data_IF_735504987520
#
_entry.id   IF_735504987520
#
_cell.length_a   1.000
_cell.length_b   1.000
_cell.length_c   1.000
_cell.angle_alpha   90.00
_cell.angle_beta   90.00
_cell.angle_gamma   90.00
#
_symmetry.space_group_name_H-M   'P 1'
#
loop_
_entity.id
_entity.type
_entity.pdbx_description
1 polymer ?
#
# COMPACT_ATOMS: atom_id res chain seq x y z
N UNK A 1 -22.98 20.61 -23.34
CA UNK A 1 -22.94 19.64 -24.49
C UNK A 1 -22.71 18.35 -24.09
N UNK A 2 -23.51 17.38 -24.17
CA UNK A 2 -23.25 15.86 -23.80
C UNK A 2 -22.77 15.24 -24.74
N UNK A 3 -21.36 15.02 -24.63
CA UNK A 3 -20.67 14.39 -25.92
C UNK A 3 -21.62 12.63 -25.39
N UNK A 4 -21.64 12.24 -26.56
CA UNK A 4 -22.37 10.40 -26.01
C UNK A 4 -21.02 9.60 -26.21
N UNK A 5 -20.08 9.28 -25.55
CA UNK A 5 -19.59 8.01 -25.69
C UNK A 5 -20.33 6.91 -26.36
N UNK A 6 -20.01 6.50 -27.60
CA UNK A 6 -20.09 4.89 -28.25
C UNK A 6 -18.72 4.23 -27.89
N UNK A 7 -19.17 3.71 -27.07
CA UNK A 7 -18.06 2.44 -26.49
C UNK A 7 -18.24 1.45 -27.16
N UNK A 8 -17.63 0.51 -27.97
CA UNK A 8 -17.48 -0.55 -28.74
C UNK A 8 -17.10 -1.17 -27.33
N UNK A 9 -18.57 -2.18 -27.23
CA UNK A 9 -18.46 -3.26 -26.11
C UNK A 9 -18.21 -4.68 -26.62
N UNK A 10 -16.62 -5.22 -26.16
CA UNK A 10 -16.23 -6.43 -26.80
C UNK A 10 -16.99 -7.43 -25.81
N UNK A 11 -17.70 -8.39 -26.63
CA UNK A 11 -18.48 -8.83 -25.82
C UNK A 11 -17.76 -10.29 -25.64
N UNK A 12 -17.29 -10.30 -24.69
CA UNK A 12 -16.71 -11.67 -24.11
C UNK A 12 -17.93 -12.62 -23.53
N UNK A 13 -17.86 -13.64 -23.49
CA UNK A 13 -18.70 -14.81 -22.34
C UNK A 13 -17.64 -14.73 -21.86
N UNK A 14 -18.26 -14.44 -20.26
CA UNK A 14 -17.97 -15.02 -19.33
C UNK A 14 -17.97 -16.18 -19.34
N UNK A 15 -17.42 -17.26 -19.61
CA UNK A 15 -17.16 -18.50 -19.50
C UNK A 15 -16.72 -18.86 -17.85
N UNK A 16 -17.63 -19.38 -17.17
CA UNK A 16 -17.10 -20.18 -15.72
C UNK A 16 -16.38 -21.00 -15.90
N UNK A 17 -15.14 -20.92 -16.17
CA UNK A 17 -14.29 -22.12 -16.20
C UNK A 17 -13.62 -22.22 -14.35
N UNK A 18 -13.47 -22.86 -13.65
CA UNK A 18 -13.66 -22.98 -12.32
C UNK A 18 -11.78 -23.79 -12.64
N UNK A 19 -10.75 -23.01 -13.23
CA UNK A 19 -9.48 -23.29 -13.18
C UNK A 19 -9.53 -22.79 -11.73
N UNK A 20 -9.10 -23.45 -10.60
CA UNK A 20 -8.22 -23.62 -9.36
C UNK A 20 -6.50 -23.87 -9.84
N UNK A 21 -6.21 -23.35 -10.67
CA UNK A 21 -4.65 -23.53 -10.46
C UNK A 21 -4.22 -22.82 -9.25
N UNK A 22 -3.50 -23.63 -8.74
CA UNK A 22 -3.04 -23.67 -7.98
C UNK A 22 -1.40 -23.69 -8.48
N UNK A 23 -0.82 -22.37 -9.00
CA UNK A 23 0.22 -22.20 -9.19
C UNK A 23 0.91 -21.53 -7.88
N UNK A 24 2.03 -22.91 -7.56
CA UNK A 24 2.89 -22.72 -6.59
C UNK A 24 3.82 -22.32 -7.43
N UNK A 25 3.79 -21.16 -7.31
CA UNK A 25 5.22 -19.85 -7.47
C UNK A 25 5.87 -19.61 -6.50
N UNK A 26 7.51 -20.35 -6.34
CA UNK A 26 8.37 -20.73 -5.59
C UNK A 26 8.51 -18.79 -4.94
N UNK A 27 7.95 -17.70 -5.39
CA UNK A 27 8.91 -16.28 -5.06
C UNK A 27 7.39 -15.45 -5.38
N UNK A 28 6.31 -16.19 -5.30
CA UNK A 28 4.94 -15.07 -5.49
C UNK A 28 5.12 -14.18 -3.95
N UNK A 29 5.40 -13.04 -4.40
CA UNK A 29 5.04 -11.61 -3.17
C UNK A 29 3.18 -11.61 -3.18
N UNK A 30 3.27 -11.91 -1.83
CA UNK A 30 1.70 -11.60 -1.46
C UNK A 30 0.89 -10.18 -0.97
N UNK A 31 0.41 -9.03 -0.77
CA UNK A 31 0.01 -8.40 0.54
C UNK A 31 -1.60 -8.63 0.58
N UNK A 32 -1.98 -8.79 1.60
CA UNK A 32 -3.26 -9.19 2.25
C UNK A 32 -3.72 -8.11 2.52
N UNK A 33 -4.73 -6.93 2.32
CA UNK A 33 -5.28 -5.96 2.82
C UNK A 33 -6.75 -6.22 2.99
N UNK A 34 -6.95 -5.54 4.63
CA UNK A 34 -8.50 -5.76 4.90
C UNK A 34 -9.31 -4.47 5.23
N UNK A 35 -10.54 -4.66 5.10
CA UNK A 35 -11.69 -3.44 4.52
C UNK A 35 -12.27 -3.73 5.97
N UNK A 36 -13.03 -2.72 6.52
CA UNK A 36 -14.24 -2.93 7.60
C UNK A 36 -15.51 -3.59 6.74
N UNK A 37 -16.31 -4.65 6.70
CA UNK A 37 -17.32 -5.17 6.82
C UNK A 37 -18.49 -4.10 7.51
N UNK A 38 -19.88 -3.78 6.31
CA UNK A 38 -21.16 -3.64 6.70
C UNK A 38 -21.19 -1.69 6.64
N UNK A 39 -20.11 -0.82 5.96
CA UNK A 39 -19.74 0.65 6.04
C UNK A 39 -20.65 1.17 4.16
N UNK A 40 -20.72 0.07 3.50
CA UNK A 40 -21.00 0.25 2.02
C UNK A 40 -22.37 0.67 1.85
N UNK A 41 -23.28 0.86 3.02
CA UNK A 41 -24.49 1.78 2.43
C UNK A 41 -25.43 0.34 1.64
N UNK A 42 -26.08 0.83 0.46
CA UNK A 42 -26.70 0.31 -0.82
C UNK A 42 -25.56 -0.53 -2.00
N UNK A 43 -23.93 -0.27 -1.75
CA UNK A 43 -23.24 -0.37 -2.36
C UNK A 43 -22.54 -2.08 -1.96
N UNK A 44 -21.99 -2.42 -2.72
CA UNK A 44 -21.74 -3.72 -2.61
C UNK A 44 -20.34 -3.52 -1.70
N UNK A 45 -19.93 -4.15 -0.51
CA UNK A 45 -19.20 -4.24 0.60
C UNK A 45 -17.85 -4.91 0.28
N UNK A 46 -17.01 -4.36 0.51
CA UNK A 46 -15.50 -4.69 -0.16
C UNK A 46 -15.05 -4.95 1.07
N UNK A 47 -14.84 -6.27 1.84
CA UNK A 47 -13.80 -6.88 3.11
C UNK A 47 -12.23 -6.84 2.70
N UNK A 48 -11.81 -7.40 1.59
CA UNK A 48 -10.61 -7.37 1.41
C UNK A 48 -10.21 -7.60 -0.06
N UNK A 49 -8.66 -6.88 0.07
CA UNK A 49 -8.42 -7.42 -1.33
C UNK A 49 -6.62 -7.78 -0.90
N UNK A 50 -6.28 -8.63 -1.62
CA UNK A 50 -5.19 -9.73 -1.89
C UNK A 50 -4.16 -9.54 -3.31
N UNK A 51 -3.51 -8.80 -3.05
CA UNK A 51 -2.36 -8.83 -4.38
C UNK A 51 -0.97 -9.97 -4.60
N UNK A 52 -1.33 -10.56 -5.40
CA UNK A 52 -0.27 -11.60 -5.73
C UNK A 52 0.92 -10.96 -6.88
N UNK A 53 1.85 -10.87 -7.06
CA UNK A 53 3.08 -10.32 -8.05
C UNK A 53 4.16 -11.81 -8.02
N UNK A 54 3.93 -11.94 -9.26
CA UNK A 54 5.08 -13.33 -10.00
C UNK A 54 6.30 -12.02 -10.78
N UNK A 55 7.19 -11.67 -9.74
CA UNK A 55 8.46 -11.04 -10.03
C UNK A 55 8.75 -11.11 -11.64
N UNK A 56 9.18 -12.94 -11.81
CA UNK A 56 9.78 -13.40 -13.14
C UNK A 56 8.82 -13.22 -14.44
N UNK A 57 7.69 -13.60 -14.43
CA UNK A 57 6.79 -12.85 -15.39
C UNK A 57 6.48 -11.72 -15.47
N UNK A 58 6.05 -10.62 -14.40
CA UNK A 58 5.39 -9.53 -14.01
C UNK A 58 4.24 -9.93 -14.12
N UNK A 59 3.44 -10.76 -13.79
CA UNK A 59 2.38 -11.08 -13.49
C UNK A 59 1.62 -10.69 -12.13
N UNK A 60 0.43 -9.47 -12.23
CA UNK A 60 -0.64 -9.30 -10.69
C UNK A 60 -1.27 -9.90 -10.76
N UNK A 61 -2.04 -10.12 -9.94
CA UNK A 61 -3.15 -10.85 -9.52
C UNK A 61 -4.16 -9.97 -8.34
N UNK A 62 -5.02 -9.45 -8.57
CA UNK A 62 -5.50 -8.49 -7.71
C UNK A 62 -6.72 -9.95 -7.13
N UNK A 63 -7.47 -9.99 -6.04
CA UNK A 63 -8.62 -10.80 -5.26
C UNK A 63 -9.40 -9.37 -4.83
N UNK A 64 -10.29 -9.51 -5.16
CA UNK A 64 -11.45 -8.46 -4.31
C UNK A 64 -12.59 -9.42 -3.42
N UNK A 65 -12.71 -9.04 -2.22
CA UNK A 65 -13.53 -10.02 -1.78
C UNK A 65 -14.56 -9.54 -0.94
N UNK A 66 -15.70 -9.39 -1.13
CA UNK A 66 -16.63 -8.70 -0.42
C UNK A 66 -18.20 -9.70 -0.80
N UNK A 67 -19.36 -8.67 -0.42
CA UNK A 67 -20.68 -8.98 -0.60
C UNK A 67 -21.52 -8.07 -1.43
N UNK A 68 -22.39 -8.25 -2.87
CA UNK A 68 -22.55 -7.79 -4.19
C UNK A 68 -21.64 -7.02 -4.78
N UNK A 69 -20.63 -7.24 -4.48
CA UNK A 69 -19.67 -6.11 -5.60
C UNK A 69 -19.92 -6.79 -7.23
N UNK A 70 -19.75 -5.73 -7.50
CA UNK A 70 -19.89 -5.68 -9.17
C UNK A 70 -21.05 -6.87 -9.75
N UNK A 71 -22.30 -6.59 -8.88
CA UNK A 71 -22.95 -7.21 -9.15
C UNK A 71 -23.97 -6.95 -9.94
N UNK A 72 -23.88 -5.97 -10.94
CA UNK A 72 -25.15 -5.18 -12.22
C UNK A 72 -23.91 -4.02 -12.74
N UNK A 73 -24.44 -3.63 -13.45
CA UNK A 73 -24.50 -2.54 -14.39
C UNK A 73 -24.04 -1.00 -14.02
N UNK A 74 -25.32 -1.03 -12.93
CA UNK A 74 -25.40 0.13 -11.72
C UNK A 74 -25.02 -0.13 -10.34
N UNK A 75 -23.73 -1.35 -10.03
CA UNK A 75 -23.31 -1.43 -8.74
C UNK A 75 -22.28 -2.10 -9.49
N UNK A 76 -20.87 -1.36 -9.91
CA UNK A 76 -19.57 -1.76 -10.36
C UNK A 76 -18.56 -1.44 -9.48
N UNK A 77 -17.59 -2.63 -9.77
CA UNK A 77 -16.09 -2.32 -8.91
C UNK A 77 -15.01 -1.64 -9.70
N UNK A 78 -14.95 -0.43 -9.00
CA UNK A 78 -13.19 0.09 -9.84
C UNK A 78 -12.27 -0.39 -9.03
N UNK A 79 -11.08 -1.01 -9.85
CA UNK A 79 -9.90 -1.20 -9.33
C UNK A 79 -9.35 0.08 -9.72
N UNK A 80 -8.30 0.97 -9.00
CA UNK A 80 -7.75 2.13 -9.53
C UNK A 80 -6.61 2.09 -9.08
N UNK A 81 -5.52 2.46 -9.92
CA UNK A 81 -3.78 2.16 -9.70
C UNK A 81 -2.99 3.25 -10.04
N UNK A 82 -2.28 3.47 -8.87
CA UNK A 82 -1.19 4.76 -8.88
C UNK A 82 0.14 4.30 -9.16
N UNK A 83 0.60 3.68 -10.41
CA UNK A 83 1.65 3.34 -10.35
C UNK A 83 3.08 3.55 -10.58
N UNK A 84 2.96 5.03 -9.76
CA UNK A 84 4.72 5.51 -9.34
C UNK A 84 4.74 5.99 -8.08
N UNK A 85 3.37 5.41 -7.39
CA UNK A 85 3.30 5.49 -6.25
C UNK A 85 3.20 7.38 -5.47
N UNK A 86 2.74 7.69 -6.71
CA UNK A 86 2.76 9.78 -6.50
C UNK A 86 1.28 10.05 -6.94
N UNK A 87 0.60 10.62 -5.46
CA UNK A 87 -0.71 11.32 -5.61
C UNK A 87 -0.79 12.51 -6.44
N UNK A 88 0.38 13.20 -6.30
CA UNK A 88 0.67 14.45 -7.36
C UNK A 88 0.55 14.20 -9.02
N UNK A 89 0.22 13.30 -9.57
CA UNK A 89 0.65 12.67 -10.95
C UNK A 89 -0.85 11.95 -11.26
N UNK A 90 -0.79 11.55 -12.34
CA UNK A 90 -2.20 10.92 -12.65
C UNK A 90 -3.23 11.64 -12.39
N UNK A 91 -4.35 11.08 -12.20
CA UNK A 91 -6.10 11.90 -11.97
C UNK A 91 -5.48 12.16 -10.64
N UNK A 92 -5.19 13.22 -10.29
CA UNK A 92 -5.17 13.66 -8.95
C UNK A 92 -6.14 13.93 -7.86
N UNK A 93 -7.89 14.19 -9.14
CA UNK A 93 -8.91 14.22 -7.98
C UNK A 93 -9.43 12.42 -7.90
N UNK A 94 -8.84 11.74 -8.27
CA UNK A 94 -8.65 9.99 -7.63
C UNK A 94 -7.23 9.51 -7.33
N UNK A 95 -6.86 10.15 -6.16
CA UNK A 95 -5.70 9.77 -5.52
C UNK A 95 -4.20 9.54 -6.54
N UNK A 96 -4.13 10.19 -7.68
CA UNK A 96 -3.16 9.75 -8.29
C UNK A 96 -2.73 8.71 -9.51
N UNK A 97 -4.72 8.75 -9.66
CA UNK A 97 -4.14 6.84 -10.42
C UNK A 97 -4.20 7.53 -11.98
N UNK A 98 -3.65 6.72 -12.04
CA UNK A 98 -3.30 6.27 -13.64
C UNK A 98 -3.92 5.73 -14.60
N UNK A 99 -4.38 4.24 -13.67
CA UNK A 99 -4.79 3.30 -14.04
C UNK A 99 -6.04 2.68 -13.72
N UNK A 100 -7.42 2.21 -14.51
CA UNK A 100 -8.48 2.32 -14.10
C UNK A 100 -8.84 0.76 -14.43
N UNK A 101 -9.48 0.33 -13.68
CA UNK A 101 -10.13 -1.24 -14.18
C UNK A 101 -11.81 -0.50 -13.67
N UNK A 102 -12.68 -0.86 -14.57
CA UNK A 102 -13.98 -0.74 -14.23
C UNK A 102 -14.52 -2.55 -14.19
N UNK A 103 -15.15 -3.46 -14.05
CA UNK A 103 -15.90 -4.78 -13.70
C UNK A 103 -17.46 -4.50 -13.34
N UNK A 104 -18.59 -5.13 -13.90
CA UNK A 104 -19.76 -5.00 -13.71
C UNK A 104 -19.86 -6.82 -13.86
N UNK A 105 -21.04 -7.06 -13.72
CA UNK A 105 -21.59 -8.54 -14.07
C UNK A 105 -21.44 -8.75 -15.32
N UNK A 106 -21.22 -8.33 -16.53
CA UNK A 106 -21.57 -8.53 -17.75
C UNK A 106 -20.14 -8.08 -18.24
N UNK A 107 -19.58 -7.09 -17.96
CA UNK A 107 -17.98 -6.76 -18.96
C UNK A 107 -17.05 -5.95 -17.94
N UNK A 108 -15.95 -5.76 -18.34
CA UNK A 108 -14.90 -4.90 -17.79
C UNK A 108 -14.29 -3.83 -19.04
N UNK A 109 -14.01 -3.26 -18.42
CA UNK A 109 -13.37 -2.02 -18.88
C UNK A 109 -11.77 -1.64 -18.38
N UNK A 110 -10.43 -1.86 -19.10
CA UNK A 110 -8.96 -1.03 -18.29
C UNK A 110 -9.12 0.14 -19.56
N UNK A 111 -8.48 1.14 -18.65
CA UNK A 111 -8.19 2.53 -19.12
C UNK A 111 -6.59 3.27 -18.27
N UNK A 112 -6.17 3.86 -19.42
CA UNK A 112 -4.95 4.54 -18.70
C UNK A 112 -5.52 6.15 -18.29
N UNK A 113 -5.17 7.22 -17.85
CA UNK A 113 -4.86 8.55 -17.20
C UNK A 113 -4.17 8.96 -18.47
N UNK A 114 -4.63 9.64 -19.70
CA UNK A 114 -3.77 10.55 -20.35
C UNK A 114 -3.25 11.61 -20.04
N UNK A 115 -3.09 12.65 -19.02
CA UNK A 115 -2.98 14.03 -18.52
C UNK A 115 -4.14 14.73 -18.87
N UNK A 116 -5.49 14.30 -18.98
CA UNK A 116 -7.09 15.50 -19.29
C UNK A 116 -7.87 14.02 -19.22
N UNK A 117 -7.73 12.92 -19.38
CA UNK A 117 -8.83 11.98 -19.62
C UNK A 117 -8.97 10.23 -19.52
N UNK A 118 -9.41 9.93 -18.96
CA UNK A 118 -9.48 8.23 -18.80
C UNK A 118 -9.76 7.74 -20.62
N UNK A 119 -8.73 7.25 -21.37
CA UNK A 119 -8.58 6.26 -22.58
C UNK A 119 -8.00 4.89 -22.62
N UNK A 120 -8.76 4.29 -23.04
CA UNK A 120 -9.42 2.96 -23.47
C UNK A 120 -7.77 2.35 -23.56
N UNK A 121 -7.46 1.48 -22.36
CA UNK A 121 -5.41 0.86 -22.91
C UNK A 121 -6.12 -0.48 -23.84
N UNK A 122 -5.23 -1.22 -24.41
CA UNK A 122 -4.93 -2.37 -24.70
C UNK A 122 -4.95 -2.75 -23.27
N UNK A 123 -6.14 -4.69 -23.49
CA UNK A 123 -6.21 -5.57 -22.69
C UNK A 123 -5.29 -5.99 -22.98
N UNK A 124 -3.84 -6.82 -23.55
CA UNK A 124 -3.29 -7.77 -23.62
C UNK A 124 -3.02 -9.14 -23.02
N UNK A 125 -3.01 -8.93 -21.87
CA UNK A 125 -2.64 -9.81 -20.75
C UNK A 125 -3.92 -9.65 -19.67
N UNK A 126 -4.87 -8.90 -19.30
CA UNK A 126 -5.77 -8.83 -18.67
C UNK A 126 -7.01 -9.81 -18.84
N UNK A 127 -7.17 -10.42 -17.52
CA UNK A 127 -8.28 -11.34 -17.47
C UNK A 127 -9.30 -11.11 -16.13
N UNK A 128 -10.34 -10.84 -16.49
CA UNK A 128 -11.48 -10.65 -15.17
C UNK A 128 -12.24 -11.84 -14.87
N UNK A 129 -12.47 -12.37 -13.93
CA UNK A 129 -13.25 -13.43 -13.61
C UNK A 129 -13.71 -12.95 -12.01
N UNK A 130 -14.88 -14.05 -12.20
CA UNK A 130 -15.49 -13.88 -10.54
C UNK A 130 -17.07 -13.93 -10.65
N UNK A 131 -17.15 -13.34 -9.45
CA UNK A 131 -19.14 -13.17 -9.36
C UNK A 131 -19.18 -11.96 -7.87
N UNK A 132 -20.12 -12.26 -7.41
CA UNK A 132 -20.66 -10.33 -6.72
C UNK A 132 -20.22 -10.91 -4.89
N UNK A 133 -19.34 -12.02 -4.81
CA UNK A 133 -18.42 -12.35 -3.73
C UNK A 133 -17.13 -12.06 -4.01
N UNK A 134 -16.95 -12.28 -5.24
CA UNK A 134 -14.93 -12.33 -5.00
C UNK A 134 -14.94 -11.61 -6.78
N UNK A 135 -14.24 -11.19 -7.40
CA UNK A 135 -13.70 -10.62 -8.49
C UNK A 135 -12.00 -10.74 -8.63
N UNK A 136 -11.59 -11.34 -9.57
CA UNK A 136 -9.88 -11.75 -9.70
C UNK A 136 -9.64 -10.56 -11.11
N UNK A 137 -8.94 -10.22 -10.82
CA UNK A 137 -8.11 -9.01 -12.08
C UNK A 137 -6.76 -9.57 -12.30
N UNK A 138 -6.34 -9.97 -13.25
CA UNK A 138 -5.08 -10.45 -13.50
C UNK A 138 -4.38 -9.39 -14.89
N UNK A 139 -3.35 -9.11 -15.12
CA UNK A 139 -2.85 -7.91 -15.56
C UNK A 139 -1.34 -7.97 -15.45
N UNK A 140 -0.54 -8.22 -16.48
CA UNK A 140 1.17 -7.81 -16.38
C UNK A 140 1.13 -6.46 -16.25
N UNK A 141 2.42 -6.13 -15.17
CA UNK A 141 3.38 -5.04 -14.80
C UNK A 141 3.60 -4.12 -16.07
N UNK A 142 3.53 -4.89 -17.40
CA UNK A 142 4.12 -4.11 -18.56
C UNK A 142 2.94 -3.15 -19.08
N UNK A 143 1.81 -3.65 -18.70
CA UNK A 143 0.85 -2.48 -19.24
C UNK A 143 0.58 -2.09 -17.91
N UNK A 144 0.99 -1.78 -16.82
CA UNK A 144 0.57 -0.65 -15.63
C UNK A 144 2.39 0.02 -15.63
N UNK A 145 2.64 0.24 -16.64
CA UNK A 145 4.20 1.31 -17.13
C UNK A 145 5.45 0.45 -16.67
N UNK A 146 5.45 -0.77 -16.19
CA UNK A 146 6.50 -1.44 -16.14
C UNK A 146 6.40 -1.07 -14.24
N UNK A 147 6.19 -1.05 -13.37
CA UNK A 147 5.57 -0.20 -11.82
C UNK A 147 6.30 -1.71 -11.37
N UNK A 148 7.12 -1.04 -10.30
CA UNK A 148 7.65 -2.25 -8.95
C UNK A 148 6.88 -1.94 -8.24
N UNK A 149 6.59 -0.93 -7.87
CA UNK A 149 5.44 -0.32 -6.44
C UNK A 149 4.75 0.62 -6.76
N UNK A 150 3.42 0.56 -6.14
CA UNK A 150 2.20 1.36 -6.58
C UNK A 150 1.35 1.30 -5.47
N UNK A 151 0.63 1.99 -5.61
CA UNK A 151 -0.83 2.24 -4.88
C UNK A 151 -1.80 2.25 -5.37
N UNK A 152 -2.59 1.30 -4.77
CA UNK A 152 -3.91 1.01 -5.38
C UNK A 152 -4.81 1.11 -4.04
N UNK A 153 -6.10 1.32 -4.59
CA UNK A 153 -7.69 1.31 -3.72
C UNK A 153 -8.79 0.50 -4.79
N UNK A 154 -9.64 -0.12 -4.00
CA UNK A 154 -10.87 -0.44 -4.59
C UNK A 154 -12.01 0.31 -4.35
N UNK A 155 -13.12 0.23 -5.41
CA UNK A 155 -14.18 0.78 -5.33
C UNK A 155 -15.39 0.46 -5.61
N UNK A 156 -16.52 -0.26 -4.79
CA UNK A 156 -17.93 -0.39 -4.73
C UNK A 156 -18.68 0.47 -5.14
N UNK A 157 -19.42 0.91 -6.52
CA UNK A 157 -20.24 1.81 -6.47
C UNK A 157 -22.33 2.01 -6.88
N UNK A 158 -22.73 2.24 -6.62
CA UNK A 158 -24.10 2.38 -6.12
C UNK A 158 -24.60 3.80 -7.24
N UNK A 159 -24.62 3.07 -8.55
CA UNK A 159 -25.31 4.38 -9.44
C UNK A 159 -26.31 5.18 -9.16
N UNK A 160 -27.43 4.09 -8.33
CA UNK A 160 -28.81 4.89 -8.37
C UNK A 160 -28.64 5.64 -7.05
N UNK A 161 -28.31 5.48 -6.33
CA UNK A 161 -28.14 6.40 -5.05
C UNK A 161 -26.80 7.15 -4.47
N UNK A 162 -25.72 6.49 -5.40
CA UNK A 162 -24.61 7.03 -4.91
C UNK A 162 -23.86 6.47 -3.34
N UNK A 163 -24.31 5.65 -3.32
CA UNK A 163 -24.03 4.82 -1.88
C UNK A 163 -22.30 3.96 -2.50
N UNK A 164 -21.24 4.23 -1.53
CA UNK A 164 -20.09 3.57 -2.54
C UNK A 164 -19.34 2.91 -0.95
N UNK A 165 -18.25 2.10 -1.13
CA UNK A 165 -17.60 1.22 0.00
C UNK A 165 -16.18 1.48 -0.86
N UNK A 166 -15.21 1.93 -0.09
CA UNK A 166 -14.01 1.82 -0.16
C UNK A 166 -12.79 1.64 0.29
N UNK A 167 -12.16 0.11 -0.29
CA UNK A 167 -11.04 -0.05 0.23
C UNK A 167 -9.76 0.54 -0.21
N UNK A 168 -9.08 0.85 0.66
CA UNK A 168 -9.53 1.53 1.71
C UNK A 168 -10.38 2.35 2.21
N UNK A 169 -11.32 2.62 3.24
CA UNK A 169 -11.73 3.90 3.53
C UNK A 169 -11.38 5.61 3.33
N UNK A 170 -9.76 4.89 3.30
CA UNK A 170 -8.77 6.42 3.21
C UNK A 170 -7.76 6.24 2.46
N UNK A 171 -7.74 7.30 1.17
CA UNK A 171 -6.40 6.71 1.67
C UNK A 171 -6.05 5.35 -0.23
N UNK A 172 -5.00 5.12 -0.06
CA UNK A 172 -4.44 4.13 -0.65
C UNK A 172 -3.79 2.54 -0.45
N UNK A 173 -4.11 1.75 -0.79
CA UNK A 173 -3.04 0.25 -0.19
C UNK A 173 -1.79 0.80 -1.02
N UNK A 174 -0.63 0.06 -0.34
CA UNK A 174 0.57 0.13 -1.46
C UNK A 174 1.12 -1.60 -1.56
N UNK A 175 1.34 -1.54 -2.62
CA UNK A 175 2.24 -3.00 -2.79
C UNK A 175 3.31 -2.88 -4.11
N UNK A 176 4.50 -3.42 -3.45
CA UNK A 176 5.47 -3.61 -4.32
C UNK A 176 6.02 -4.89 -4.59
N UNK A 177 6.47 -4.69 -6.27
CA UNK A 177 7.20 -6.31 -6.46
C UNK A 177 8.28 -6.86 -5.62
N UNK A 178 9.06 -5.86 -4.96
CA UNK A 178 10.10 -5.96 -4.31
C UNK A 178 9.94 -7.04 -3.06
N UNK A 179 10.28 -8.21 -2.95
CA UNK A 179 10.65 -9.22 -1.71
C UNK A 179 10.83 -8.22 -0.90
N UNK A 180 12.01 -7.52 -0.59
CA UNK A 180 12.07 -6.40 0.29
C UNK A 180 11.69 -5.40 0.63
N UNK A 181 10.58 -5.17 -0.36
CA UNK A 181 9.25 -3.49 -0.27
C UNK A 181 10.20 -2.83 -0.30
N UNK A 182 9.59 -1.32 -0.05
CA UNK A 182 10.40 -0.38 -0.01
C UNK A 182 11.27 -0.33 0.53
N UNK A 183 13.01 -0.20 0.01
CA UNK A 183 13.71 -0.43 1.08
C UNK A 183 14.05 1.23 1.66
N UNK A 184 14.40 1.09 2.88
CA UNK A 184 14.77 2.43 3.77
C UNK A 184 16.48 1.63 3.74
N UNK A 185 17.07 2.66 3.09
CA UNK A 185 18.88 2.58 2.87
C UNK A 185 19.42 2.79 4.30
N UNK A 186 18.56 4.22 4.95
CA UNK A 186 19.16 5.07 5.79
C UNK A 186 18.03 5.62 6.90
N UNK A 187 18.11 6.07 8.17
CA UNK A 187 17.15 6.07 9.14
C UNK A 187 17.90 7.59 9.55
N UNK A 188 18.06 9.08 8.92
CA UNK A 188 18.34 10.15 9.93
C UNK A 188 17.72 10.15 11.83
N UNK A 189 18.66 10.24 12.67
CA UNK A 189 18.14 10.78 13.60
C UNK A 189 18.41 11.15 14.72
N UNK A 190 17.86 12.13 15.13
CA UNK A 190 17.80 13.02 16.19
C UNK A 190 17.52 12.72 17.58
N UNK A 191 18.53 12.74 18.11
CA UNK A 191 18.97 12.58 20.12
C UNK A 191 18.49 13.84 20.98
N UNK A 192 18.22 13.41 21.92
CA UNK A 192 17.98 14.63 22.96
C UNK A 192 18.00 14.18 24.14
N UNK A 193 19.31 14.70 24.91
CA UNK A 193 20.00 15.47 24.57
C UNK A 193 20.87 15.60 23.36
N UNK A 194 21.53 15.86 22.79
CA UNK A 194 22.38 15.69 21.39
C UNK A 194 23.75 15.30 22.24
N UNK A 195 24.33 15.26 23.41
CA UNK A 195 25.79 14.92 24.09
C UNK A 195 25.26 13.39 24.35
N UNK A 196 24.01 12.99 24.54
CA UNK A 196 24.00 11.83 24.52
C UNK A 196 22.89 11.44 26.15
N UNK A 197 23.01 10.13 26.36
CA UNK A 197 22.39 9.53 27.89
C UNK A 197 22.95 10.45 29.10
N UNK A 198 22.20 10.41 29.93
CA UNK A 198 23.07 11.09 31.14
C UNK A 198 22.17 10.17 32.03
N UNK A 199 22.84 9.67 33.44
CA UNK A 199 22.24 8.71 34.67
C UNK A 199 21.57 9.93 35.01
N UNK A 200 20.34 9.56 35.26
CA UNK A 200 19.12 10.09 36.15
C UNK A 200 18.09 10.61 35.20
N UNK A 201 18.44 11.26 33.80
CA UNK A 201 17.57 11.79 33.16
C UNK A 201 16.78 11.69 32.00
N UNK A 202 16.05 12.03 31.61
CA UNK A 202 15.02 11.10 29.98
C UNK A 202 15.81 11.63 28.64
N UNK A 203 15.87 10.44 28.21
CA UNK A 203 16.62 10.41 26.82
C UNK A 203 15.59 9.81 25.26
N UNK A 204 15.73 11.06 24.77
CA UNK A 204 14.44 11.11 23.55
C UNK A 204 15.62 10.59 22.28
N UNK A 205 15.01 9.97 21.61
CA UNK A 205 15.56 8.89 19.80
C UNK A 205 14.08 9.77 19.14
N UNK A 206 14.21 10.42 17.87
CA UNK A 206 13.67 10.80 17.08
C UNK A 206 13.77 10.51 15.79
N UNK A 207 13.15 9.60 14.67
CA UNK A 207 14.03 9.78 13.64
C UNK A 207 12.88 11.09 12.75
N UNK A 208 14.28 11.87 12.09
CA UNK A 208 14.12 13.06 11.43
C UNK A 208 14.36 13.11 9.85
N UNK A 209 14.00 11.89 9.19
CA UNK A 209 14.30 11.70 8.08
C UNK A 209 14.48 9.90 7.12
N UNK A 210 14.15 9.75 6.26
CA UNK A 210 14.72 8.51 5.43
C UNK A 210 15.19 8.74 4.37
N UNK A 211 15.74 8.12 4.32
CA UNK A 211 16.95 7.91 2.89
C UNK A 211 16.65 6.69 1.81
N UNK A 212 15.81 6.49 0.37
CA UNK A 212 15.55 5.45 -0.19
C UNK A 212 16.26 5.34 -0.76
N UNK A 213 16.23 4.12 -1.61
CA UNK A 213 17.11 4.17 -3.17
C UNK A 213 16.54 5.38 -4.07
N UNK A 214 17.51 5.83 -5.12
CA UNK A 214 17.46 7.07 -5.57
C UNK A 214 16.43 7.02 -6.94
N UNK A 215 15.95 5.77 -7.46
CA UNK A 215 14.80 5.61 -8.09
C UNK A 215 13.60 5.39 -7.46
N UNK A 216 13.65 6.14 -5.92
CA UNK A 216 12.30 6.26 -5.23
C UNK A 216 12.40 7.58 -4.74
N UNK A 217 13.47 8.33 -4.72
CA UNK A 217 13.32 9.45 -3.92
C UNK A 217 12.62 10.70 -4.82
N UNK A 218 11.43 10.88 -4.36
CA UNK A 218 10.68 11.97 -4.17
C UNK A 218 11.04 13.38 -3.62
N UNK A 219 11.26 14.39 -4.57
CA UNK A 219 10.85 15.43 -4.13
C UNK A 219 9.87 16.03 -3.64
N UNK A 220 10.05 16.31 -2.24
CA UNK A 220 10.63 17.32 -1.25
C UNK A 220 11.92 16.09 -0.21
N UNK A 221 12.91 16.89 -0.10
CA UNK A 221 13.66 16.80 0.46
C UNK A 221 14.16 15.73 1.87
N UNK A 222 13.12 15.76 2.60
CA UNK A 222 12.80 15.10 3.63
C UNK A 222 11.56 14.09 4.19
N UNK A 223 11.82 12.64 3.68
CA UNK A 223 10.85 12.11 3.58
C UNK A 223 10.45 11.42 5.15
N UNK A 224 9.82 11.77 6.29
CA UNK A 224 9.68 10.97 7.42
C UNK A 224 8.84 9.71 7.44
N UNK A 225 9.56 9.17 8.51
CA UNK A 225 8.85 7.64 9.00
C UNK A 225 7.38 7.83 9.03
N UNK A 226 6.68 7.01 8.41
CA UNK A 226 5.04 7.27 8.75
C UNK A 226 4.87 6.63 10.12
N UNK A 227 5.28 5.48 10.90
CA UNK A 227 5.49 5.30 12.30
C UNK A 227 6.88 4.69 12.61
N UNK A 228 7.55 4.88 14.18
CA UNK A 228 8.52 4.57 14.30
C UNK A 228 7.83 3.71 15.91
N UNK A 229 8.51 2.70 16.31
CA UNK A 229 8.95 2.45 18.06
C UNK A 229 10.03 2.37 18.47
N UNK A 230 10.79 2.08 19.71
CA UNK A 230 12.11 1.66 20.28
C UNK A 230 11.40 0.37 21.19
N UNK A 231 12.93 0.12 21.36
CA UNK A 231 12.93 -0.71 22.69
C UNK A 231 14.38 -0.59 22.93
N UNK A 232 14.73 -0.66 24.17
CA UNK A 232 16.42 0.03 25.06
C UNK A 232 16.12 -0.86 26.30
N UNK A 233 18.09 -1.42 26.05
CA UNK A 233 18.30 -2.16 27.11
C UNK A 233 19.71 -1.23 27.59
N UNK A 234 19.70 -1.40 29.08
CA UNK A 234 20.73 -1.02 29.73
C UNK A 234 22.00 -2.21 30.07
N UNK A 235 22.71 -2.54 29.22
CA UNK A 235 23.55 -4.18 29.54
C UNK A 235 22.07 -5.07 29.20
N UNK A 236 22.23 -6.53 29.99
CA UNK A 236 20.83 -6.96 29.93
C UNK A 236 19.58 -6.39 30.08
N UNK A 237 19.27 -5.87 31.17
CA UNK A 237 17.71 -4.73 30.82
C UNK A 237 17.12 -4.25 30.72
N UNK A 238 16.23 -4.75 30.35
CA UNK A 238 15.17 -3.90 29.27
C UNK A 238 14.93 -2.37 30.38
N UNK A 239 14.64 -1.45 29.14
CA UNK A 239 14.81 0.02 29.75
C UNK A 239 12.88 -0.40 29.37
N UNK A 240 11.89 0.87 30.19
CA UNK A 240 10.56 1.63 30.31
C UNK A 240 11.14 2.49 29.25
N UNK A 241 9.96 2.95 28.48
CA UNK A 241 9.91 4.13 27.56
C UNK A 241 10.22 4.29 26.30
N UNK A 242 9.81 2.71 25.70
CA UNK A 242 9.02 2.45 24.11
C UNK A 242 7.26 3.17 24.07
N UNK A 243 7.12 3.31 22.66
CA UNK A 243 5.76 3.96 22.73
C UNK A 243 5.73 4.25 20.88
N UNK A 244 4.95 3.71 20.21
CA UNK A 244 4.59 3.96 18.91
C UNK A 244 4.65 6.18 19.33
N UNK A 245 5.41 5.94 17.87
CA UNK A 245 5.10 7.75 17.83
C UNK A 245 6.57 8.32 18.75
N UNK A 246 7.16 7.84 19.99
CA UNK A 246 7.95 8.22 20.97
C UNK A 246 8.91 7.44 21.26
N UNK A 247 10.13 7.67 21.28
CA UNK A 247 11.18 7.12 21.99
C UNK A 247 11.37 7.79 23.27
N UNK A 248 11.41 7.78 24.45
CA UNK A 248 11.74 7.99 25.76
C UNK A 248 12.12 7.21 26.54
N UNK A 249 13.24 7.43 27.10
CA UNK A 249 14.04 6.53 27.69
C UNK A 249 14.48 6.85 28.71
N UNK A 250 13.82 6.56 30.18
CA UNK A 250 14.51 6.88 31.11
C UNK A 250 15.44 6.08 31.89
N UNK A 251 16.50 6.83 32.12
CA UNK A 251 18.00 6.23 32.38
C UNK A 251 17.93 6.35 33.85
N UNK A 252 18.61 4.98 34.26
CA UNK A 252 18.56 5.02 35.94
C UNK A 252 19.63 5.98 36.30
N UNK A 253 19.44 6.28 37.43
CA UNK A 253 20.57 6.95 38.15
C UNK A 253 22.07 6.39 38.51
N UNK A 254 22.14 5.00 38.51
CA UNK A 254 22.92 4.21 38.40
C UNK A 254 23.60 3.72 37.36
N UNK A 255 23.27 4.47 36.30
CA UNK A 255 23.39 3.87 34.87
C UNK A 255 24.86 4.44 34.26
N UNK A 256 25.66 5.53 35.00
CA UNK A 256 26.44 6.01 34.68
C UNK A 256 28.18 4.89 33.84
N UNK A 257 28.66 5.26 32.63
CA UNK A 257 29.37 4.09 32.06
C UNK A 257 29.24 3.24 31.08
N UNK A 258 27.57 2.90 31.67
CA UNK A 258 26.99 1.92 31.30
C UNK A 258 26.71 2.00 29.95
N UNK A 259 26.78 0.90 28.77
CA UNK A 259 25.97 1.03 27.73
C UNK A 259 24.90 0.23 27.52
N UNK A 260 24.05 1.63 26.92
CA UNK A 260 22.52 1.61 26.54
C UNK A 260 22.64 1.27 25.23
N UNK A 261 21.93 0.52 24.54
CA UNK A 261 21.84 -0.14 23.43
C UNK A 261 19.83 0.27 23.40
N UNK A 262 19.49 0.96 22.06
CA UNK A 262 18.49 0.95 21.54
C UNK A 262 18.41 0.62 19.96
N UNK A 263 17.20 -0.43 20.04
CA UNK A 263 17.20 -0.81 18.34
C UNK A 263 15.46 0.07 18.13
N UNK A 264 15.60 1.07 17.31
CA UNK A 264 15.08 1.72 16.54
C UNK A 264 14.22 1.34 15.27
N UNK A 265 12.92 0.66 15.44
CA UNK A 265 12.53 0.53 14.43
C UNK A 265 11.00 1.41 13.69
N UNK A 266 11.86 1.72 12.70
CA UNK A 266 10.99 2.65 11.56
C UNK A 266 9.83 2.16 10.63
N UNK A 267 8.84 2.47 10.36
CA UNK A 267 8.21 1.93 8.83
C UNK A 267 8.17 3.26 7.97
N UNK A 268 8.02 2.60 6.65
CA UNK A 268 7.26 3.51 5.76
C UNK A 268 6.86 2.67 4.62
N UNK A 269 5.80 2.85 4.01
CA UNK A 269 5.20 2.56 3.09
C UNK A 269 5.79 0.80 2.75
N UNK A 270 4.80 0.01 4.38
CA UNK A 270 4.88 -0.95 4.31
C UNK A 270 6.23 -1.66 4.82
N UNK A 271 7.45 -0.83 4.60
CA UNK A 271 8.93 -1.23 4.87
C UNK A 271 8.89 -0.72 6.16
N UNK A 272 9.95 -1.85 7.07
CA UNK A 272 10.51 -1.72 8.66
C UNK A 272 11.86 -1.95 8.33
N UNK A 273 12.58 -1.16 8.90
CA UNK A 273 13.69 -0.99 9.08
C UNK A 273 14.34 -0.77 10.79
N UNK A 274 14.93 -1.43 11.06
CA UNK A 274 15.76 -1.58 12.36
C UNK A 274 16.60 -0.78 12.55
N UNK A 275 17.27 -0.16 13.44
CA UNK A 275 18.26 0.54 13.68
C UNK A 275 18.69 0.81 14.89
N UNK A 276 19.89 -0.29 14.96
CA UNK A 276 20.97 -0.41 16.04
C UNK A 276 21.40 0.66 16.91
N UNK A 277 21.17 1.73 18.23
CA UNK A 277 21.87 2.97 18.76
C UNK A 277 22.48 2.53 19.35
N UNK A 278 24.09 2.89 19.91
CA UNK A 278 24.71 2.26 21.01
C UNK A 278 25.19 3.76 21.52
N UNK A 279 25.29 3.69 22.98
CA UNK A 279 25.21 4.54 23.47
C UNK A 279 26.48 4.57 24.57
N UNK A 280 26.98 5.21 25.69
CA UNK A 280 27.81 5.29 26.88
C UNK A 280 27.10 6.31 27.58
N UNK A 281 26.49 5.71 28.49
CA UNK A 281 26.02 6.92 29.02
C UNK A 281 26.54 7.40 30.47
N UNK A 282 26.48 9.22 30.34
CA UNK A 282 26.98 9.76 31.30
C UNK A 282 26.67 10.46 32.44
#
# INVERSE_FOLDING_TARGET
MSTQFRLKKSRGLIAAALMAALILVPTALSGDYTDPSGDSGTAGDITSVTVAGDKASGQLLFRITGTNIASSETSPLFLDIDSDANPLTGDITDNGSDYSFYVDNTSYFFAHWDGSNWVATPDLSVQVSGGTSQILISVNRSELGNTSLFNFFAVSFNTVDRAFDGAPNQGAFNFSFDANGPQIISVNVKKTPAAGPQAGKRFVIAPTGLKLPPDRQTTPPTIVPESYSCTAKLGAKKLAGSGTGRCTIAIPKNARGKRLTVLLTVSYQGAKKVVPLTFKVK
#
